data_IF_281628752745
#
_entry.id   IF_281628752745
#
_cell.length_a   1.000
_cell.length_b   1.000
_cell.length_c   1.000
_cell.angle_alpha   90.00
_cell.angle_beta   90.00
_cell.angle_gamma   90.00
#
_symmetry.space_group_name_H-M   'P 1'
#
loop_
_entity.id
_entity.type
_entity.pdbx_description
1 polymer ?
#
# COMPACT_ATOMS: atom_id res chain seq x y z
N UNK A 1 -3.13 14.60 19.44
CA UNK A 1 -2.90 14.46 18.30
C UNK A 1 -3.21 12.88 17.71
N UNK A 2 -3.87 12.59 16.56
CA UNK A 2 -3.94 11.41 15.65
C UNK A 2 -3.03 11.71 15.15
N UNK A 3 -2.11 10.05 15.13
CA UNK A 3 -1.15 9.48 14.69
C UNK A 3 -1.49 8.95 13.23
N UNK A 4 -1.36 9.72 12.06
CA UNK A 4 -1.51 8.93 10.58
C UNK A 4 -0.31 7.60 10.19
N UNK A 5 -1.11 7.01 9.58
CA UNK A 5 -0.27 5.87 9.52
C UNK A 5 -0.75 5.38 7.78
N UNK A 6 0.50 5.30 7.07
CA UNK A 6 0.24 4.33 5.56
C UNK A 6 0.99 3.34 5.67
N UNK A 7 -0.32 2.45 4.81
CA UNK A 7 -0.09 0.64 4.53
C UNK A 7 0.07 0.74 3.17
N UNK A 8 1.37 0.08 3.53
CA UNK A 8 1.99 -0.32 2.09
C UNK A 8 2.07 -1.74 1.55
N UNK A 9 1.41 -1.87 0.56
CA UNK A 9 0.57 -3.56 0.44
C UNK A 9 2.26 -4.31 -0.53
N UNK A 10 3.14 -5.14 -0.10
CA UNK A 10 4.14 -5.14 -0.44
C UNK A 10 4.13 -5.90 -2.20
N UNK A 11 4.58 -6.57 -2.88
CA UNK A 11 4.87 -7.23 -3.76
C UNK A 11 6.12 -8.15 -4.38
N UNK A 12 5.90 -9.33 -4.85
CA UNK A 12 7.29 -9.81 -5.65
C UNK A 12 7.87 -9.16 -6.62
N UNK A 13 7.00 -9.07 -7.63
CA UNK A 13 7.24 -8.02 -8.87
C UNK A 13 5.95 -7.33 -9.27
N UNK A 14 5.88 -6.37 -9.99
CA UNK A 14 4.86 -5.27 -10.91
C UNK A 14 3.96 -6.42 -11.14
N UNK A 15 3.85 -7.03 -11.89
CA UNK A 15 2.39 -7.71 -12.31
C UNK A 15 1.66 -7.49 -10.97
N UNK A 16 1.92 -8.53 -10.45
CA UNK A 16 1.47 -8.64 -8.96
C UNK A 16 0.15 -7.90 -8.55
N UNK A 17 1.46 -6.48 -8.42
CA UNK A 17 1.28 -5.41 -7.89
C UNK A 17 -0.18 -4.60 -8.80
N UNK A 18 0.39 -4.42 -10.31
CA UNK A 18 -0.77 -4.06 -10.95
C UNK A 18 -2.14 -4.84 -10.89
N UNK A 19 -2.22 -5.82 -10.94
CA UNK A 19 -3.27 -7.53 -10.74
C UNK A 19 -3.76 -6.87 -9.56
N UNK A 20 -2.96 -6.11 -8.46
CA UNK A 20 -4.19 -5.96 -6.99
C UNK A 20 -4.77 -4.56 -7.19
N UNK A 21 -3.97 -3.89 -7.88
CA UNK A 21 -4.71 -2.43 -8.10
C UNK A 21 -5.58 -2.66 -9.07
N UNK A 22 -5.83 -3.46 -10.04
CA UNK A 22 -6.77 -3.60 -10.59
C UNK A 22 -8.01 -4.13 -10.30
N UNK A 23 -7.60 -4.71 -9.48
CA UNK A 23 -9.09 -5.62 -8.59
C UNK A 23 -9.51 -4.99 -7.58
N UNK A 24 -8.68 -3.69 -6.61
CA UNK A 24 -8.87 -2.45 -5.95
C UNK A 24 -10.03 -1.53 -6.59
N UNK A 25 -9.33 -1.37 -7.82
CA UNK A 25 -10.06 -0.22 -8.17
C UNK A 25 -11.84 -0.90 -8.73
N UNK A 26 -11.87 -1.94 -9.23
CA UNK A 26 -12.93 -2.61 -9.63
C UNK A 26 -13.94 -2.71 -8.17
N UNK A 27 -12.89 -3.29 -6.78
CA UNK A 27 -14.10 -2.90 -6.02
C UNK A 27 -14.11 -1.67 -5.44
N UNK A 28 -13.98 -0.62 -5.89
CA UNK A 28 -13.80 0.63 -5.58
C UNK A 28 -13.22 0.95 -4.12
N UNK A 29 -12.16 -0.08 -3.97
CA UNK A 29 -11.11 0.49 -3.06
C UNK A 29 -9.97 1.72 -3.48
N UNK A 30 -9.91 2.60 -2.73
CA UNK A 30 -9.07 3.79 -3.27
C UNK A 30 -8.01 2.88 -2.85
N UNK A 31 -6.99 3.65 -3.81
CA UNK A 31 -5.59 2.74 -3.38
C UNK A 31 -4.46 3.66 -4.48
N UNK A 32 -3.14 3.71 -4.09
CA UNK A 32 -2.41 4.40 -5.38
C UNK A 32 -0.96 3.49 -5.27
N UNK A 33 -0.31 3.63 -6.29
CA UNK A 33 0.78 3.13 -6.81
C UNK A 33 1.58 4.38 -6.44
N UNK A 34 2.91 3.79 -5.04
CA UNK A 34 3.78 4.18 -4.38
C UNK A 34 5.50 3.63 -4.89
N UNK A 35 6.16 4.29 -4.91
CA UNK A 35 7.43 3.83 -4.67
C UNK A 35 7.57 3.00 -3.35
N UNK A 36 8.28 2.08 -2.79
CA UNK A 36 8.31 1.18 -1.75
C UNK A 36 9.13 2.19 -0.64
N UNK A 37 8.88 2.10 -0.06
CA UNK A 37 9.55 2.79 0.77
C UNK A 37 10.41 2.55 1.69
N UNK A 38 11.98 3.10 1.88
CA UNK A 38 12.83 2.41 2.28
C UNK A 38 12.63 1.43 3.52
N UNK A 39 11.76 1.62 4.58
CA UNK A 39 11.56 1.02 5.72
C UNK A 39 11.11 -0.32 5.30
N UNK A 40 10.25 -0.55 3.79
CA UNK A 40 9.99 -1.79 3.68
C UNK A 40 10.92 -2.38 2.65
N UNK A 41 11.47 -3.42 3.20
CA UNK A 41 12.62 -4.21 2.62
C UNK A 41 11.52 -5.15 1.43
N UNK A 42 11.56 -4.78 0.18
CA UNK A 42 11.10 -5.68 -1.33
C UNK A 42 11.53 -5.54 -2.48
N UNK A 43 11.54 -6.72 -3.29
CA UNK A 43 12.31 -6.71 -4.74
C UNK A 43 11.66 -5.74 -5.32
N UNK A 44 10.47 -5.48 -5.24
CA UNK A 44 9.78 -4.57 -6.37
C UNK A 44 9.84 -3.25 -5.68
N UNK A 45 10.05 -2.34 -7.03
CA UNK A 45 10.59 -0.71 -6.65
C UNK A 45 9.16 -0.84 -6.19
N UNK A 46 7.56 -0.90 -6.21
CA UNK A 46 6.28 -0.48 -6.01
C UNK A 46 5.69 -1.03 -5.35
N UNK A 47 4.93 -0.31 -4.34
CA UNK A 47 3.81 -1.18 -3.97
C UNK A 47 2.64 -0.46 -3.73
N UNK A 48 1.66 -0.89 -2.97
CA UNK A 48 0.70 -0.05 -3.18
C UNK A 48 -0.06 0.92 -1.65
N UNK A 49 -0.04 2.01 -1.34
CA UNK A 49 -0.47 2.74 -1.02
C UNK A 49 -1.89 2.93 -0.46
N UNK A 50 -2.47 2.00 0.73
CA UNK A 50 -3.75 2.17 1.33
C UNK A 50 -3.86 3.15 2.78
N UNK A 51 -4.93 3.57 2.43
CA UNK A 51 -5.33 4.32 4.13
C UNK A 51 -5.80 3.19 5.03
N UNK A 52 -5.69 3.49 6.22
CA UNK A 52 -6.17 2.61 7.46
C UNK A 52 -7.93 1.99 7.35
N UNK A 53 -8.34 2.97 6.96
CA UNK A 53 -10.09 2.34 6.70
C UNK A 53 -10.19 1.39 5.42
N UNK A 54 -9.29 1.25 4.95
CA UNK A 54 -9.37 0.63 3.69
C UNK A 54 -8.51 -0.67 3.29
N UNK A 55 -7.71 -0.78 4.60
CA UNK A 55 -6.79 -2.57 4.64
C UNK A 55 -7.46 -3.11 5.11
N UNK A 56 -8.77 -3.45 5.54
CA UNK A 56 -9.59 -4.56 5.74
C UNK A 56 -10.29 -5.31 4.30
N UNK A 57 -10.16 -3.95 3.74
CA UNK A 57 -11.04 -4.18 2.20
C UNK A 57 -10.04 -5.02 0.92
N UNK A 58 -8.61 -4.27 1.49
CA UNK A 58 -7.52 -5.06 0.67
C UNK A 58 -7.33 -6.58 0.98
N UNK A 59 -7.31 -7.32 2.03
CA UNK A 59 -7.53 -8.25 2.67
C UNK A 59 -8.02 -9.22 2.13
N UNK A 60 -9.68 -8.42 2.51
CA UNK A 60 -10.47 -9.34 1.61
C UNK A 60 -10.92 -9.53 0.18
N UNK A 61 -10.46 -8.49 -0.53
CA UNK A 61 -9.61 -8.87 -2.07
C UNK A 61 -8.62 -9.55 -2.68
N UNK A 62 -7.45 -9.74 -1.41
CA UNK A 62 -6.73 -10.31 -1.65
C UNK A 62 -7.08 -12.09 -0.84
N UNK A 63 -7.88 -12.52 -0.48
CA UNK A 63 -8.39 -13.49 -0.04
C UNK A 63 -8.67 -13.79 -1.33
N UNK A 64 -9.70 -13.51 -1.66
CA UNK A 64 -10.77 -13.57 -2.82
C UNK A 64 -9.90 -13.81 -4.22
N UNK A 65 -8.72 -13.54 -4.18
CA UNK A 65 -8.24 -13.73 -5.81
C UNK A 65 -6.60 -14.38 -5.06
N UNK A 66 -5.74 -14.53 -6.64
CA UNK A 66 -5.11 -15.28 -6.47
C UNK A 66 -3.42 -14.46 -6.72
N UNK A 67 -3.30 -13.29 -6.25
CA UNK A 67 -2.59 -12.54 -6.86
C UNK A 67 -1.75 -12.65 -5.11
N UNK A 68 -0.45 -12.59 -5.17
CA UNK A 68 0.84 -13.25 -4.15
C UNK A 68 0.99 -11.35 -3.72
N UNK A 69 1.61 -11.38 -2.68
CA UNK A 69 1.82 -10.53 -1.61
C UNK A 69 2.89 -10.74 -0.85
N UNK A 70 3.75 -9.49 -0.77
CA UNK A 70 4.66 -9.66 0.50
C UNK A 70 4.43 -9.42 1.68
N UNK A 71 2.81 -8.97 1.82
CA UNK A 71 2.80 -8.15 3.01
C UNK A 71 1.80 -7.29 3.22
N UNK A 72 1.78 -6.43 4.37
CA UNK A 72 1.61 -5.06 4.51
C UNK A 72 2.01 -4.36 5.17
N UNK A 73 3.11 -3.84 4.98
CA UNK A 73 4.17 -2.79 6.07
C UNK A 73 3.35 -1.56 6.52
N UNK A 74 2.98 -1.13 7.47
CA UNK A 74 2.62 -0.13 8.09
C UNK A 74 3.94 1.21 8.84
N UNK A 75 3.69 1.85 7.73
CA UNK A 75 5.02 3.27 8.24
C UNK A 75 3.90 3.90 9.01
N UNK A 76 4.42 4.98 10.05
CA UNK A 76 3.89 6.20 10.50
C UNK A 76 4.00 8.01 9.27
N UNK A 77 3.51 8.14 9.62
CA UNK A 77 3.46 9.25 8.06
C UNK A 77 4.09 10.49 9.03
N UNK A 78 4.96 10.79 8.49
CA UNK A 78 5.90 11.94 8.97
C UNK A 78 5.16 13.39 8.63
N UNK A 79 4.53 13.42 9.57
CA UNK A 79 3.87 15.08 8.72
C UNK A 79 4.39 16.25 9.24
N UNK A 80 5.35 16.52 10.26
CA UNK A 80 5.78 17.68 10.28
C UNK A 80 6.35 18.08 9.51
N UNK A 81 6.74 18.52 9.37
CA UNK A 81 7.38 18.54 9.07
C UNK A 81 7.62 19.20 7.58
N UNK A 82 7.68 19.11 7.38
CA UNK A 82 8.00 19.61 6.36
C UNK A 82 7.65 20.23 5.85
N UNK A 83 7.26 20.43 5.88
CA UNK A 83 6.75 21.51 5.45
C UNK A 83 7.49 22.17 4.98
N UNK A 84 8.23 22.47 5.78
CA UNK A 84 8.82 23.59 5.24
C UNK A 84 9.40 23.51 4.55
N UNK A 85 9.69 23.51 3.97
CA UNK A 85 9.88 23.55 3.55
C UNK A 85 10.42 23.14 2.91
N UNK A 86 10.34 23.58 2.37
CA UNK A 86 10.59 23.44 1.94
C UNK A 86 10.92 23.47 1.62
#
# INVERSE_FOLDING_TARGET
MAEIYDYYVLFPNHQEGLRLHRKLREAQVKCSISPTPREASSFCGISLLVSEENVAQVEKVLAGSNIKTEGIVRIQRKTAVWNKTC
#
